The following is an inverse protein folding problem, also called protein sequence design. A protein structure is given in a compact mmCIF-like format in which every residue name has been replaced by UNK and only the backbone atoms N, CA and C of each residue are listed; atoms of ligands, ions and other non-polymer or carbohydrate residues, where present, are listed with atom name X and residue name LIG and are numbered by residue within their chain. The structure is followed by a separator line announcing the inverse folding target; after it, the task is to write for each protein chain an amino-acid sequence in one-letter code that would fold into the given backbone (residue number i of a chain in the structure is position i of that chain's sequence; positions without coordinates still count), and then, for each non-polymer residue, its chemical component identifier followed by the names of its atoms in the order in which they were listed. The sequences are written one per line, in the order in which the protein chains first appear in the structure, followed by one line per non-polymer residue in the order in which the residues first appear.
data_IF_207379187126
#
_entry.id   IF_207379187126
#
_cell.length_a   1.000
_cell.length_b   1.000
_cell.length_c   1.000
_cell.angle_alpha   90.00
_cell.angle_beta   90.00
_cell.angle_gamma   90.00
#
_symmetry.space_group_name_H-M   'P 1'
#
loop_
_entity.id
_entity.type
_entity.pdbx_description
1 polymer ?
#
# COMPACT_ATOMS: atom_id res chain seq x y z
N UNK A 1 -6.48 -12.29 16.02
CA UNK A 1 -7.03 -10.69 15.74
C UNK A 1 -7.99 -10.28 17.06
N UNK A 2 -7.82 -10.08 18.49
CA UNK A 2 -8.43 -9.09 19.08
C UNK A 2 -8.83 -7.64 18.86
N UNK A 3 -10.22 -7.77 18.13
CA UNK A 3 -10.46 -6.46 17.71
C UNK A 3 -10.48 -5.52 19.37
N UNK A 4 -10.41 -4.29 19.29
CA UNK A 4 -10.24 -3.56 20.40
C UNK A 4 -11.64 -3.59 20.79
N UNK A 5 -12.04 -3.56 22.57
CA UNK A 5 -13.47 -3.48 22.27
C UNK A 5 -14.22 -2.11 21.86
N UNK A 6 -15.38 -2.03 21.56
CA UNK A 6 -15.82 -0.93 21.16
C UNK A 6 -15.82 0.20 22.18
N UNK A 7 -15.13 1.35 22.31
CA UNK A 7 -14.49 2.15 23.31
C UNK A 7 -15.60 2.21 24.24
N UNK A 8 -15.80 1.94 25.07
CA UNK A 8 -17.29 2.53 25.98
C UNK A 8 -16.38 4.05 26.98
N UNK A 9 -16.41 5.18 25.94
CA UNK A 9 -16.09 6.05 26.37
C UNK A 9 -16.77 7.50 25.62
N UNK A 10 -17.21 7.04 24.58
CA UNK A 10 -17.28 8.56 23.46
C UNK A 10 -18.78 8.03 23.15
N UNK A 11 -19.83 8.72 22.95
CA UNK A 11 -21.00 8.19 22.30
C UNK A 11 -20.81 8.32 20.59
N UNK A 12 -20.50 7.86 20.14
CA UNK A 12 -20.04 7.83 18.75
C UNK A 12 -22.19 7.82 17.91
N UNK A 13 -22.12 9.46 17.84
CA UNK A 13 -23.22 9.33 16.98
C UNK A 13 -23.48 9.24 15.76
N UNK A 14 -22.51 8.10 14.82
CA UNK A 14 -22.73 7.58 13.66
C UNK A 14 -23.39 8.47 12.51
N UNK A 15 -23.15 9.60 12.52
CA UNK A 15 -23.70 10.73 11.56
C UNK A 15 -22.94 11.20 10.37
N UNK A 16 -22.11 10.20 10.38
CA UNK A 16 -20.80 9.93 9.20
C UNK A 16 -21.21 8.56 7.83
N UNK A 17 -20.54 8.21 6.81
CA UNK A 17 -21.32 9.25 6.09
C UNK A 17 -22.61 10.20 6.24
N UNK A 18 -22.52 11.60 5.61
CA UNK A 18 -23.89 11.84 5.52
C UNK A 18 -24.54 11.38 4.17
N UNK A 19 -26.01 12.23 4.41
CA UNK A 19 -27.07 11.91 3.19
C UNK A 19 -26.42 13.05 2.05
N UNK A 20 -25.97 12.37 0.89
CA UNK A 20 -25.87 13.39 -0.56
C UNK A 20 -26.59 14.32 -0.44
N UNK A 21 -27.99 14.48 -0.43
CA UNK A 21 -28.56 15.71 -0.42
C UNK A 21 -28.26 16.81 0.84
N UNK A 22 -27.43 15.81 2.21
CA UNK A 22 -27.42 16.89 3.07
C UNK A 22 -25.70 17.69 3.07
N UNK A 23 -24.51 17.00 2.06
CA UNK A 23 -23.60 17.10 1.48
C UNK A 23 -23.57 17.38 0.81
N UNK A 24 -24.09 17.84 -0.49
CA UNK A 24 -24.22 18.68 -2.21
C UNK A 24 -23.36 19.71 -2.40
N UNK A 25 -22.70 20.42 -1.36
CA UNK A 25 -21.83 21.40 -1.34
C UNK A 25 -20.56 21.21 -0.94
N UNK A 26 -20.46 19.80 0.00
CA UNK A 26 -19.02 19.61 0.32
C UNK A 26 -18.74 18.11 0.42
N UNK A 27 -17.06 17.99 -0.44
CA UNK A 27 -16.44 17.41 -0.96
C UNK A 27 -15.06 17.28 -0.57
N UNK A 28 -14.61 15.72 -1.14
CA UNK A 28 -13.13 15.95 -0.49
C UNK A 28 -12.64 14.94 -1.51
N UNK A 29 -11.11 15.28 -1.63
CA UNK A 29 -10.16 14.52 -2.81
C UNK A 29 -9.47 13.98 -1.41
N UNK A 30 -8.72 12.99 -1.48
CA UNK A 30 -8.28 11.59 -1.24
C UNK A 30 -6.74 12.64 -1.98
N UNK A 31 -4.98 12.80 -1.45
CA UNK A 31 -4.14 12.93 -1.97
C UNK A 31 -3.02 11.96 -1.53
N UNK A 32 -2.40 10.60 -2.51
CA UNK A 32 -1.66 9.71 -2.25
C UNK A 32 -0.28 10.34 -1.91
N UNK A 33 0.62 10.40 -1.31
CA UNK A 33 1.92 10.55 -1.21
C UNK A 33 2.59 8.94 -1.45
N UNK A 34 3.34 8.81 -2.25
CA UNK A 34 4.27 7.63 -2.58
C UNK A 34 5.34 8.27 -1.48
N UNK A 35 5.83 7.14 -0.76
CA UNK A 35 7.22 7.52 0.17
C UNK A 35 8.20 6.44 0.22
N UNK A 36 9.37 6.57 0.22
CA UNK A 36 10.38 5.68 0.55
C UNK A 36 11.50 5.95 1.50
N UNK A 37 11.38 4.82 2.11
CA UNK A 37 12.82 4.94 3.09
C UNK A 37 14.21 3.59 2.82
N UNK A 38 14.80 4.36 3.14
CA UNK A 38 16.20 3.47 2.68
C UNK A 38 16.04 2.28 3.85
N UNK A 39 15.78 0.97 3.54
CA UNK A 39 16.25 -0.27 4.46
C UNK A 39 16.87 -0.99 4.05
N UNK A 40 18.50 -1.44 4.52
CA UNK A 40 19.22 -2.56 4.68
C UNK A 40 18.36 -3.63 3.90
N UNK A 41 18.50 -4.47 2.76
CA UNK A 41 17.55 -5.81 2.64
C UNK A 41 17.28 -5.76 1.28
N UNK A 42 17.62 -6.82 0.11
CA UNK A 42 16.82 -7.00 -1.00
C UNK A 42 15.73 -8.15 -0.69
N UNK A 43 14.03 -7.43 -0.87
CA UNK A 43 12.83 -8.20 -1.08
C UNK A 43 13.13 -9.33 -1.97
N UNK A 44 13.87 -9.87 -2.09
CA UNK A 44 13.25 -11.45 -3.08
C UNK A 44 11.86 -12.26 -2.40
N UNK A 45 11.68 -12.17 -1.06
CA UNK A 45 10.55 -12.89 -0.57
C UNK A 45 9.56 -11.76 0.03
N UNK A 46 8.09 -12.50 0.11
CA UNK A 46 7.34 -11.57 0.62
C UNK A 46 7.11 -10.73 1.97
N UNK A 47 6.89 -9.96 2.02
CA UNK A 47 7.50 -9.45 3.72
C UNK A 47 6.94 -9.39 4.76
N UNK A 48 6.77 -9.87 5.58
CA UNK A 48 6.10 -10.01 7.05
C UNK A 48 6.21 -8.37 7.47
N UNK A 49 4.57 -7.81 7.24
CA UNK A 49 4.82 -6.51 7.69
C UNK A 49 3.40 -6.48 8.67
N UNK A 50 3.35 -7.43 9.32
CA UNK A 50 2.01 -7.92 10.41
C UNK A 50 2.68 -6.60 11.54
N UNK A 51 3.49 -6.96 12.61
CA UNK A 51 3.92 -6.04 12.86
C UNK A 51 4.45 -4.66 13.25
N UNK A 52 5.02 -4.69 11.50
CA UNK A 52 5.41 -3.29 11.56
C UNK A 52 4.27 -2.35 10.90
N UNK A 53 3.17 -2.68 10.28
CA UNK A 53 2.14 -1.67 10.18
C UNK A 53 1.15 -1.95 11.73
N UNK A 54 0.99 -2.56 12.29
CA UNK A 54 0.45 -2.33 13.95
C UNK A 54 1.77 -1.56 14.65
N UNK A 55 2.72 -1.30 14.23
CA UNK A 55 3.76 -0.30 15.23
C UNK A 55 3.57 0.99 14.31
N UNK A 56 2.98 1.39 12.97
CA UNK A 56 2.88 2.31 12.25
C UNK A 56 1.58 3.38 12.39
N UNK A 57 0.41 2.22 12.91
CA UNK A 57 -0.84 2.13 13.63
C UNK A 57 -0.44 3.65 15.02
N UNK A 58 0.09 2.38 16.05
CA UNK A 58 0.65 3.26 17.13
C UNK A 58 1.02 4.43 17.23
N UNK A 59 1.78 4.89 16.23
CA UNK A 59 2.68 5.64 15.67
C UNK A 59 2.34 6.54 15.26
N UNK A 60 0.78 6.69 14.78
CA UNK A 60 -0.25 7.43 14.00
C UNK A 60 -0.74 8.34 15.29
N UNK A 61 -1.55 7.10 15.88
CA UNK A 61 -2.43 7.55 17.12
C UNK A 61 -1.28 8.31 18.31
N UNK A 62 -0.25 8.09 18.08
CA UNK A 62 0.72 9.00 18.98
C UNK A 62 1.05 10.16 18.42
N UNK A 63 1.06 10.21 17.19
CA UNK A 63 1.13 11.63 16.41
C UNK A 63 -0.57 12.21 16.42
N UNK A 64 -1.55 11.77 16.47
CA UNK A 64 -2.66 12.00 16.51
C UNK A 64 -2.57 12.87 18.04
N UNK A 65 -2.60 12.08 18.81
CA UNK A 65 -2.43 12.72 20.67
C UNK A 65 -1.21 13.81 20.71
N UNK A 66 0.17 14.14 20.04
CA UNK A 66 0.36 15.04 19.88
C UNK A 66 0.19 16.25 19.10
N UNK A 67 -0.67 16.15 17.81
CA UNK A 67 -0.69 16.95 17.06
C UNK A 67 -2.32 17.69 18.08
N UNK A 68 -2.80 16.96 18.97
CA UNK A 68 -3.68 18.33 19.31
C UNK A 68 -3.52 18.93 20.17
N UNK A 69 -2.38 18.59 20.69
CA UNK A 69 -1.29 19.07 22.07
C UNK A 69 -0.46 20.18 21.80
N UNK A 70 0.08 19.77 20.61
CA UNK A 70 1.43 20.52 19.87
C UNK A 70 1.08 21.38 18.63
N UNK A 71 0.30 21.12 17.83
CA UNK A 71 0.20 21.80 16.43
C UNK A 71 0.31 23.28 16.55
N UNK A 72 0.96 23.67 15.50
CA UNK A 72 1.20 25.59 15.07
C UNK A 72 -0.13 25.48 14.01
N UNK A 73 -0.81 26.83 14.08
CA UNK A 73 -1.30 27.82 12.81
C UNK A 73 -0.47 27.23 11.46
N UNK A 74 -1.10 26.45 10.49
CA UNK A 74 -0.12 25.63 9.07
C UNK A 74 0.59 24.93 9.19
N UNK A 75 0.47 24.10 10.60
CA UNK A 75 0.69 22.50 10.27
C UNK A 75 0.49 21.63 9.84
N UNK A 76 1.01 20.48 8.83
CA UNK A 76 0.33 19.77 8.08
C UNK A 76 -0.10 18.50 8.89
N UNK A 77 -1.86 18.29 7.97
CA UNK A 77 -2.20 16.75 8.26
C UNK A 77 -1.98 15.91 7.65
N UNK A 78 -1.82 14.65 8.36
CA UNK A 78 -1.70 13.28 7.78
C UNK A 78 -2.55 12.50 8.27
N UNK A 79 -3.67 11.62 6.84
CA UNK A 79 -4.61 11.55 7.71
C UNK A 79 -4.75 9.46 7.67
N UNK A 80 -3.26 9.08 6.95
CA UNK A 80 -2.88 7.88 7.20
C UNK A 80 -1.69 7.51 7.16
N UNK A 81 -0.95 6.84 7.41
CA UNK A 81 0.89 6.42 7.10
C UNK A 81 0.42 4.72 6.86
N UNK A 82 0.12 4.22 5.15
CA UNK A 82 -0.09 2.96 4.85
C UNK A 82 1.25 2.40 4.37
N UNK A 83 1.78 1.48 5.56
CA UNK A 83 2.70 0.38 5.04
C UNK A 83 2.90 -0.85 3.79
N UNK A 84 3.40 -0.56 2.65
CA UNK A 84 3.06 -1.03 1.73
C UNK A 84 4.66 -2.62 1.85
N UNK A 85 5.54 -2.01 1.94
CA UNK A 85 6.47 -2.70 2.14
C UNK A 85 7.23 -1.82 3.24
N UNK A 86 8.73 -2.84 3.75
CA UNK A 86 10.00 -2.27 4.32
C UNK A 86 10.06 -0.65 3.97
N UNK A 87 10.04 -0.41 2.80
CA UNK A 87 11.11 0.61 2.37
C UNK A 87 9.96 1.41 1.88
N UNK A 88 8.73 1.37 1.35
CA UNK A 88 7.50 1.95 0.61
C UNK A 88 6.28 2.36 1.70
N UNK A 89 6.02 3.13 1.57
CA UNK A 89 4.91 3.61 2.36
C UNK A 89 4.01 4.74 2.00
N UNK A 90 2.31 5.17 2.20
CA UNK A 90 1.51 6.20 1.56
C UNK A 90 1.45 6.60 2.25
N UNK A 91 1.38 8.35 2.28
CA UNK A 91 0.85 9.30 3.28
C UNK A 91 -0.46 9.73 2.27
N UNK A 92 -1.91 10.08 3.19
CA UNK A 92 -3.04 10.24 2.33
C UNK A 92 -3.12 11.44 3.17
N UNK A 93 -3.36 12.51 2.55
CA UNK A 93 -4.01 13.63 2.40
C UNK A 93 -5.52 14.24 2.00
N UNK A 94 -5.91 14.66 2.67
CA UNK A 94 -7.28 15.31 2.16
C UNK A 94 -7.29 16.64 1.58
N UNK A 95 -7.73 16.58 0.84
CA UNK A 95 -8.50 18.75 0.20
C UNK A 95 -9.82 18.56 0.32
N UNK A 96 -10.59 19.36 1.05
CA UNK A 96 -12.13 19.76 1.52
C UNK A 96 -12.38 20.74 0.80
N UNK A 97 -13.47 20.34 -0.16
CA UNK A 97 -13.99 21.23 -1.46
C UNK A 97 -15.27 22.37 -0.92
N UNK A 98 -15.99 23.22 -0.33
CA UNK A 98 -17.07 23.71 -0.41
C UNK A 98 -17.53 24.85 -1.68
N UNK A 99 -18.64 24.32 -2.23
CA UNK A 99 -19.11 25.39 -3.63
C UNK A 99 -20.41 25.69 -3.25
N UNK A 100 -20.49 27.26 -3.38
CA UNK A 100 -21.59 27.94 -2.60
C UNK A 100 -22.01 29.30 -3.00
N UNK A 101 -23.07 29.61 -2.52
CA UNK A 101 -23.15 31.11 -2.68
C UNK A 101 -22.31 32.08 -2.29
N UNK A 102 -22.43 33.41 -2.43
CA UNK A 102 -21.13 34.26 -1.96
C UNK A 102 -22.21 35.27 -2.05
N UNK A 103 -21.63 36.26 -0.77
CA UNK A 103 -22.33 37.69 -0.98
C UNK A 103 -21.42 38.64 -1.65
N UNK A 104 -22.26 39.25 -2.70
CA UNK A 104 -22.01 39.80 -4.02
C UNK A 104 -21.23 39.26 -5.11
N UNK A 105 -20.25 37.84 -4.91
CA UNK A 105 -20.06 37.39 -6.29
C UNK A 105 -21.25 36.28 -6.87
N UNK A 106 -21.17 35.84 -7.71
CA UNK A 106 -22.46 34.57 -8.51
C UNK A 106 -22.18 33.43 -7.62
N UNK A 107 -20.99 32.78 -7.21
CA UNK A 107 -21.07 31.83 -6.06
C UNK A 107 -19.24 32.60 -5.59
N UNK A 108 -18.97 31.24 -5.03
CA UNK A 108 -17.64 30.96 -3.98
C UNK A 108 -17.04 29.10 -4.27
N UNK A 109 -15.90 29.00 -4.47
CA UNK A 109 -15.25 27.77 -3.51
C UNK A 109 -14.22 28.32 -2.30
N UNK A 110 -14.64 26.92 -1.60
CA UNK A 110 -13.74 27.30 -0.25
C UNK A 110 -12.94 26.33 -0.51
N UNK A 111 -11.50 25.87 -0.44
CA UNK A 111 -10.76 24.57 -0.54
C UNK A 111 -9.73 24.61 0.50
N UNK A 112 -10.17 23.78 1.52
CA UNK A 112 -9.05 23.50 2.54
C UNK A 112 -8.01 22.54 2.31
N UNK A 113 -6.76 22.55 2.23
CA UNK A 113 -5.77 21.59 2.15
C UNK A 113 -5.55 20.87 3.89
N UNK A 114 -5.39 20.19 3.88
CA UNK A 114 -4.58 19.51 4.71
C UNK A 114 -2.83 19.73 4.99
N UNK A 115 -2.64 20.25 3.77
CA UNK A 115 -0.67 20.82 3.34
C UNK A 115 -0.90 21.89 4.42
N UNK A 116 0.10 22.10 5.28
CA UNK A 116 0.65 23.48 5.05
C UNK A 116 1.89 23.19 4.55
N UNK A 117 2.48 23.59 6.31
CA UNK A 117 4.18 23.56 6.53
C UNK A 117 4.60 22.28 6.21
N UNK A 118 5.59 22.64 5.53
CA UNK A 118 6.67 21.43 5.02
C UNK A 118 6.55 19.58 6.55
N UNK A 119 6.02 18.79 6.05
CA UNK A 119 6.07 18.19 7.24
C UNK A 119 7.24 17.62 7.78
N UNK A 120 9.13 18.00 7.30
CA UNK A 120 9.97 18.33 8.63
C UNK A 120 9.72 19.08 9.08
N UNK A 121 9.02 20.06 9.50
CA UNK A 121 8.54 21.23 10.21
C UNK A 121 7.55 21.26 11.03
N UNK A 122 6.54 20.34 10.97
CA UNK A 122 5.69 20.09 11.31
C UNK A 122 5.79 19.28 12.57
N UNK A 123 4.68 19.12 13.26
CA UNK A 123 4.80 18.18 14.44
C UNK A 123 5.16 16.33 13.67
N UNK A 124 6.13 15.68 14.22
CA UNK A 124 6.71 14.81 13.93
C UNK A 124 5.67 13.46 13.77
N UNK A 125 6.12 12.60 13.11
CA UNK A 125 4.95 11.16 12.69
C UNK A 125 5.39 10.34 12.02
N UNK A 126 4.93 9.07 12.07
CA UNK A 126 6.10 7.78 11.71
C UNK A 126 6.62 8.02 10.09
N UNK A 127 6.03 8.86 9.46
CA UNK A 127 7.01 8.97 8.42
C UNK A 127 8.13 10.15 8.35
N UNK A 128 8.62 10.54 9.46
CA UNK A 128 9.82 11.22 9.54
C UNK A 128 10.84 10.15 9.60
N UNK A 129 12.39 10.37 9.08
CA UNK A 129 13.04 9.52 9.03
C UNK A 129 13.77 8.96 10.36
N UNK A 130 14.00 8.05 10.17
CA UNK A 130 14.69 6.58 11.01
C UNK A 130 16.14 7.44 12.08
N UNK A 131 15.71 7.43 13.38
CA UNK A 131 17.34 7.70 13.96
C UNK A 131 18.45 6.77 13.05
N UNK A 132 19.77 7.66 13.41
CA UNK A 132 20.50 7.47 12.18
C UNK A 132 20.83 6.86 10.99
N UNK A 133 19.23 7.43 10.35
CA UNK A 133 19.49 7.54 8.77
C UNK A 133 19.86 9.03 8.02
N UNK A 134 20.48 9.07 6.71
CA UNK A 134 20.86 10.42 6.41
C UNK A 134 19.81 10.82 5.88
N UNK A 135 19.70 11.96 5.55
CA UNK A 135 18.85 12.94 5.71
C UNK A 135 17.75 12.72 4.21
N UNK A 136 18.84 11.79 2.67
CA UNK A 136 18.37 11.72 1.69
C UNK A 136 17.82 10.51 1.80
N UNK A 137 17.49 9.50 2.67
CA UNK A 137 16.98 8.16 2.56
C UNK A 137 15.71 7.82 3.02
N UNK A 138 14.85 9.04 3.51
CA UNK A 138 13.79 9.32 3.34
C UNK A 138 13.34 10.11 1.86
N UNK A 139 12.47 9.79 0.97
CA UNK A 139 11.94 10.43 0.18
C UNK A 139 10.88 10.59 -0.21
N UNK A 140 10.52 11.40 -1.03
CA UNK A 140 8.73 11.65 -0.83
C UNK A 140 8.73 11.97 -2.39
N UNK A 141 8.05 11.41 -3.15
CA UNK A 141 7.57 11.26 -4.51
C UNK A 141 6.81 12.22 -5.06
N UNK A 142 7.31 13.31 -5.97
CA UNK A 142 6.58 14.28 -6.41
C UNK A 142 5.41 13.76 -7.03
N UNK A 143 3.81 14.72 -6.96
CA UNK A 143 2.91 13.94 -8.14
C UNK A 143 3.24 14.95 -9.40
N UNK A 144 3.09 14.04 -10.29
CA UNK A 144 3.64 14.22 -11.61
C UNK A 144 1.91 14.96 -12.26
N UNK A 145 1.58 15.89 -12.41
CA UNK A 145 0.56 16.46 -13.30
C UNK A 145 0.65 16.62 -14.65
N UNK A 146 0.47 15.37 -15.53
CA UNK A 146 0.81 15.34 -16.94
C UNK A 146 -0.62 16.06 -17.66
N UNK A 147 -0.11 17.37 -18.41
CA UNK A 147 -0.93 18.25 -19.47
C UNK A 147 -0.96 17.34 -20.54
N UNK A 148 -2.12 17.25 -21.03
CA UNK A 148 -2.38 17.38 -22.50
C UNK A 148 -2.15 18.50 -23.53
N UNK A 149 -1.10 18.42 -23.96
CA UNK A 149 -1.10 20.07 -24.39
C UNK A 149 -2.10 20.17 -25.73
N UNK A 150 -2.96 21.02 -25.64
CA UNK A 150 -4.09 20.81 -26.45
C UNK A 150 -3.33 22.71 -27.52
N UNK A 151 -2.19 22.27 -27.36
CA UNK A 151 -1.92 23.98 -28.52
C UNK A 151 -0.62 23.14 -28.85
N UNK A 152 -0.73 22.75 -30.50
CA UNK A 152 0.51 23.18 -31.30
C UNK A 152 0.99 24.73 -31.32
N UNK A 153 1.44 25.19 -30.30
CA UNK A 153 1.77 26.55 -30.12
C UNK A 153 3.16 26.88 -29.02
N UNK A 154 3.90 27.56 -30.12
CA UNK A 154 5.60 27.66 -29.77
C UNK A 154 5.57 28.26 -28.29
N UNK A 155 6.91 28.04 -27.24
CA UNK A 155 6.69 28.16 -25.84
C UNK A 155 7.01 29.64 -25.86
N UNK A 156 5.87 30.42 -25.34
CA UNK A 156 6.28 31.87 -25.21
C UNK A 156 7.40 32.20 -24.20
N UNK A 157 7.98 32.70 -23.68
CA UNK A 157 9.04 32.76 -22.64
C UNK A 157 8.48 33.58 -21.63
N UNK A 158 9.03 32.79 -20.69
CA UNK A 158 8.45 33.02 -19.46
C UNK A 158 9.11 34.41 -19.21
N UNK A 159 8.11 35.39 -19.09
CA UNK A 159 8.85 36.89 -18.61
C UNK A 159 9.21 37.02 -17.05
N UNK A 160 10.23 36.19 -16.63
CA UNK A 160 10.82 36.41 -15.24
C UNK A 160 10.81 37.75 -15.18
N UNK A 161 10.31 38.74 -14.18
CA UNK A 161 10.75 39.71 -13.93
C UNK A 161 12.17 39.71 -12.91
N UNK A 162 13.61 39.25 -13.57
CA UNK A 162 14.73 39.22 -12.65
C UNK A 162 15.42 40.65 -12.85
N UNK A 163 15.42 41.56 -11.74
CA UNK A 163 16.13 42.46 -11.39
C UNK A 163 17.59 42.30 -11.36
N UNK A 164 18.37 42.29 -12.04
CA UNK A 164 19.91 42.55 -12.32
C UNK A 164 20.79 41.84 -11.28
N UNK A 165 21.53 40.69 -11.87
CA UNK A 165 22.54 41.53 -11.22
C UNK A 165 24.11 40.45 -12.24
N UNK A 166 24.44 41.12 -13.39
CA UNK A 166 25.62 40.28 -14.49
C UNK A 166 26.77 39.59 -13.67
N UNK A 167 26.73 38.95 -14.44
CA UNK A 167 28.32 38.06 -15.38
C UNK A 167 28.46 36.83 -16.01
N UNK A 168 28.77 37.55 -17.33
CA UNK A 168 29.09 37.06 -18.21
C UNK A 168 30.00 35.39 -17.91
N UNK A 169 29.09 34.46 -18.67
CA UNK A 169 30.55 33.25 -18.73
C UNK A 169 30.28 32.71 -20.78
N UNK A 170 31.49 32.90 -20.84
CA UNK A 170 31.80 32.79 -22.56
C UNK A 170 31.48 31.01 -22.40
N UNK A 171 30.98 30.81 -23.74
CA UNK A 171 31.11 29.60 -24.64
C UNK A 171 32.54 28.76 -24.64
N UNK A 172 32.79 27.86 -24.41
CA UNK A 172 33.54 26.86 -25.07
C UNK A 172 33.86 25.76 -24.97
N UNK A 173 33.09 24.51 -25.95
CA UNK A 173 34.02 23.62 -26.19
C UNK A 173 33.41 22.28 -25.53
N UNK A 174 32.44 21.46 -26.17
CA UNK A 174 32.48 19.73 -25.87
C UNK A 174 34.16 19.31 -26.16
N UNK A 175 34.24 17.83 -25.50
CA UNK A 175 33.86 16.91 -26.34
C UNK A 175 33.46 15.13 -25.78
N UNK A 176 32.74 14.71 -26.64
CA UNK A 176 33.01 13.30 -27.10
C UNK A 176 31.99 11.83 -25.85
N UNK A 177 31.75 11.20 -26.77
CA UNK A 177 30.72 9.99 -26.15
C UNK A 177 31.74 9.18 -25.60
N UNK A 178 31.44 8.18 -24.37
CA UNK A 178 31.22 6.59 -24.39
C UNK A 178 30.70 6.36 -23.48
N UNK A 179 29.51 5.75 -24.13
CA UNK A 179 28.98 4.43 -23.45
C UNK A 179 28.20 4.17 -22.12
N UNK A 180 27.17 3.33 -21.82
CA UNK A 180 25.83 3.41 -20.97
C UNK A 180 25.83 2.68 -19.71
N UNK A 181 25.86 3.49 -18.73
CA UNK A 181 25.76 3.07 -16.79
C UNK A 181 25.21 4.46 -16.28
N UNK A 182 24.03 4.75 -16.07
CA UNK A 182 23.44 5.79 -15.75
C UNK A 182 22.90 5.31 -14.64
N UNK A 183 23.57 5.01 -13.75
CA UNK A 183 23.19 4.78 -11.91
C UNK A 183 22.73 6.75 -12.11
N UNK A 184 21.15 6.64 -11.48
CA UNK A 184 20.93 7.95 -10.93
C UNK A 184 22.23 9.26 -10.42
N UNK A 185 22.14 10.14 -10.52
CA UNK A 185 23.24 10.74 -9.64
C UNK A 185 23.49 11.03 -8.60
N UNK A 186 24.46 10.53 -7.83
CA UNK A 186 24.37 10.41 -6.20
C UNK A 186 25.13 12.08 -6.47
N UNK A 187 24.28 12.57 -5.59
CA UNK A 187 24.95 14.50 -4.85
C UNK A 187 26.30 14.06 -4.11
N UNK A 188 27.25 14.49 -4.65
CA UNK A 188 28.62 14.48 -4.37
C UNK A 188 28.09 15.19 -3.39
N UNK A 189 29.35 15.08 -2.10
CA UNK A 189 29.42 16.11 -1.03
C UNK A 189 28.27 16.34 0.23
N UNK A 190 28.20 15.76 1.39
CA UNK A 190 27.62 15.79 2.17
C UNK A 190 28.12 17.48 2.82
N UNK A 191 27.40 18.23 3.11
CA UNK A 191 27.08 19.55 3.15
C UNK A 191 26.64 19.33 4.82
N UNK A 192 27.62 19.12 5.96
CA UNK A 192 26.93 19.30 7.33
C UNK A 192 25.86 19.96 7.53
N UNK A 193 24.47 20.04 7.43
CA UNK A 193 24.26 20.92 7.63
C UNK A 193 22.45 20.90 6.57
N UNK A 194 22.43 19.92 6.13
CA UNK A 194 21.10 19.93 4.95
C UNK A 194 19.84 18.92 5.91
N UNK A 195 19.57 19.77 7.02
CA UNK A 195 17.98 19.57 7.54
C UNK A 195 17.06 18.48 6.27
N UNK A 196 16.57 17.49 6.90
CA UNK A 196 15.61 16.15 6.20
C UNK A 196 13.89 17.24 5.52
N UNK A 197 13.63 17.53 4.40
CA UNK A 197 12.88 18.02 4.20
C UNK A 197 11.93 16.75 3.15
N UNK A 198 10.56 16.80 3.59
CA UNK A 198 9.51 15.86 2.83
C UNK A 198 9.30 16.29 1.84
N UNK A 199 9.47 17.65 1.42
CA UNK A 199 8.88 18.70 -0.01
C UNK A 199 7.91 17.79 -0.97
N UNK A 200 7.23 17.80 -0.29
CA UNK A 200 5.43 17.13 -1.03
C UNK A 200 5.01 18.43 -1.89
N UNK A 201 5.05 18.44 -3.14
CA UNK A 201 4.79 19.37 -3.81
C UNK A 201 3.09 19.68 -3.87
N UNK A 202 2.08 19.25 -3.46
CA UNK A 202 1.06 19.31 -2.81
C UNK A 202 1.07 21.21 -2.07
N UNK A 203 1.90 20.83 -1.28
CA UNK A 203 2.54 22.42 -1.06
C UNK A 203 2.33 23.63 -1.58
N UNK A 204 2.68 23.14 -2.72
CA UNK A 204 2.58 24.18 -4.12
C UNK A 204 1.37 24.79 -4.75
N UNK A 205 0.20 23.98 -4.55
CA UNK A 205 -0.68 24.13 -4.97
C UNK A 205 -1.35 25.50 -5.05
N UNK A 206 -1.36 26.26 -3.87
CA UNK A 206 -1.72 27.47 -3.62
C UNK A 206 -1.34 28.37 -4.08
N UNK A 207 0.27 28.44 -4.60
CA UNK A 207 1.35 29.01 -5.16
C UNK A 207 1.18 29.51 -6.95
N UNK A 208 0.58 28.06 -7.36
CA UNK A 208 0.57 28.01 -8.88
C UNK A 208 -0.76 27.36 -9.37
N UNK A 209 -2.43 27.81 -8.31
CA UNK A 209 -3.17 27.47 -8.82
C UNK A 209 -4.02 28.78 -9.39
N UNK A 210 -4.37 28.21 -11.07
CA UNK A 210 -4.89 29.72 -11.98
C UNK A 210 -4.00 30.20 -12.83
N UNK A 211 -3.03 29.79 -12.56
CA UNK A 211 -1.63 29.97 -13.39
C UNK A 211 -2.27 30.01 -15.04
N UNK A 212 -2.96 28.77 -15.04
CA UNK A 212 -3.80 28.51 -16.49
C UNK A 212 -4.96 28.41 -16.91
N UNK A 213 -5.62 28.97 -16.11
CA UNK A 213 -7.17 29.05 -16.13
C UNK A 213 -7.75 30.45 -16.16
N UNK A 214 -8.51 30.52 -17.72
CA UNK A 214 -9.07 31.45 -18.05
C UNK A 214 -10.12 31.92 -16.94
N UNK A 215 -9.97 33.04 -16.88
CA UNK A 215 -10.29 33.60 -15.78
C UNK A 215 -12.18 34.42 -15.85
N UNK A 216 -12.00 34.35 -17.07
CA UNK A 216 -13.81 34.81 -17.51
C UNK A 216 -14.35 33.51 -17.49
N UNK A 217 -14.12 32.25 -17.89
CA UNK A 217 -14.88 30.96 -17.59
C UNK A 217 -14.65 30.36 -16.47
N UNK A 218 -13.36 30.59 -15.50
CA UNK A 218 -13.56 30.15 -14.32
C UNK A 218 -14.62 30.48 -13.21
N UNK A 219 -14.58 32.04 -13.74
CA UNK A 219 -15.93 32.78 -12.94
C UNK A 219 -17.43 32.10 -13.30
N UNK A 220 -17.54 31.76 -14.77
CA UNK A 220 -18.70 31.40 -14.50
C UNK A 220 -19.15 29.49 -14.40
N UNK A 221 -17.74 28.94 -14.23
CA UNK A 221 -18.10 27.85 -14.30
C UNK A 221 -17.41 27.11 -13.43
N UNK A 222 -17.88 26.31 -12.12
CA UNK A 222 -16.84 26.39 -11.21
C UNK A 222 -16.26 24.85 -11.17
N UNK A 223 -16.71 23.50 -12.32
CA UNK A 223 -15.81 22.27 -12.62
C UNK A 223 -14.76 22.86 -13.21
N UNK A 224 -14.84 23.80 -13.98
CA UNK A 224 -13.47 24.68 -14.60
C UNK A 224 -12.43 25.46 -13.67
N UNK A 225 -12.83 25.92 -12.98
CA UNK A 225 -12.60 26.68 -11.76
C UNK A 225 -11.44 25.81 -10.53
N UNK A 226 -12.30 24.74 -10.88
CA UNK A 226 -11.62 23.43 -9.46
C UNK A 226 -10.72 22.39 -10.48
N UNK A 227 -10.66 22.46 -11.62
CA UNK A 227 -10.27 22.02 -12.79
C UNK A 227 -8.64 21.24 -12.26
N UNK A 228 -7.71 22.14 -11.77
CA UNK A 228 -6.49 22.07 -11.81
C UNK A 228 -6.11 20.86 -10.25
N UNK A 229 -7.23 21.59 -9.66
CA UNK A 229 -7.40 20.76 -8.20
C UNK A 229 -7.62 19.47 -8.65
N UNK A 230 -8.78 18.88 -9.24
CA UNK A 230 -9.05 17.68 -9.82
C UNK A 230 -8.04 16.94 -10.40
N UNK A 231 -7.27 17.80 -11.64
CA UNK A 231 -6.16 17.13 -12.13
C UNK A 231 -5.38 16.69 -11.29
N UNK A 232 -5.09 17.34 -10.29
CA UNK A 232 -3.31 16.96 -9.20
C UNK A 232 -4.19 16.12 -8.50
N UNK A 233 -5.68 15.90 -8.04
CA UNK A 233 -6.05 14.63 -7.11
C UNK A 233 -6.12 13.48 -8.47
N UNK A 234 -6.61 13.65 -9.51
CA UNK A 234 -6.44 12.46 -10.57
C UNK A 234 -5.01 11.73 -10.47
N UNK A 235 -4.21 12.79 -10.72
CA UNK A 235 -2.85 12.32 -10.86
C UNK A 235 -1.92 11.75 -9.67
N UNK A 236 -2.21 12.12 -8.34
CA UNK A 236 -1.96 11.49 -6.88
C UNK A 236 -2.51 10.00 -7.18
N UNK A 237 -3.82 10.10 -7.59
CA UNK A 237 -4.32 8.70 -7.61
C UNK A 237 -4.04 8.01 -8.69
N UNK A 238 -3.53 7.86 -9.63
CA UNK A 238 -2.99 7.19 -10.70
C UNK A 238 -1.55 6.88 -10.74
N UNK A 239 -0.91 7.69 -9.78
CA UNK A 239 0.34 7.08 -9.17
C UNK A 239 0.45 6.02 -8.01
N UNK A 240 -0.91 6.29 -7.54
CA UNK A 240 -0.79 5.21 -5.95
C UNK A 240 -1.67 3.62 -6.93
N UNK A 241 -2.23 4.28 -7.67
CA UNK A 241 -2.81 2.66 -8.45
C UNK A 241 -2.01 2.05 -9.19
N UNK A 242 -0.70 2.94 -9.70
CA UNK A 242 0.48 2.35 -10.66
C UNK A 242 1.24 1.59 -9.56
N UNK A 243 1.71 2.21 -8.39
CA UNK A 243 2.46 1.52 -6.93
C UNK A 243 1.35 0.45 -6.71
N UNK A 244 0.50 0.43 -6.12
CA UNK A 244 -0.31 -0.42 -6.11
C UNK A 244 -0.56 -1.77 -6.72
N UNK A 245 -0.25 -1.82 -8.06
CA UNK A 245 -0.34 -2.32 -9.21
C UNK A 245 1.11 -3.50 -9.37
N UNK A 246 1.79 -2.70 -8.94
CA UNK A 246 3.05 -3.24 -8.81
C UNK A 246 3.59 -4.15 -7.96
N UNK A 247 2.90 -3.67 -6.83
CA UNK A 247 2.75 -4.69 -5.16
C UNK A 247 2.28 -5.87 -5.68
N UNK A 248 0.79 -5.43 -5.77
CA UNK A 248 -0.13 -6.87 -6.59
C UNK A 248 0.76 -8.31 -7.12
N UNK A 249 1.22 -7.40 -8.22
CA UNK A 249 2.24 -7.99 -8.66
C UNK A 249 3.23 -8.97 -8.40
N UNK A 250 4.12 -8.48 -7.63
CA UNK A 250 4.88 -8.96 -6.64
C UNK A 250 4.51 -9.86 -6.02
N UNK A 251 4.02 -9.49 -5.04
CA UNK A 251 2.60 -11.11 -4.07
C UNK A 251 2.29 -11.82 -4.93
N UNK A 252 1.66 -11.60 -6.01
CA UNK A 252 1.37 -12.62 -7.10
C UNK A 252 2.35 -13.55 -7.61
N UNK A 253 3.83 -13.29 -7.58
CA UNK A 253 5.02 -13.35 -8.26
C UNK A 253 5.44 -14.95 -7.76
N UNK A 254 4.79 -14.65 -6.67
CA UNK A 254 5.37 -16.52 -5.20
C UNK A 254 4.36 -17.31 -5.69
N UNK A 255 3.05 -17.09 -6.59
CA UNK A 255 2.49 -18.06 -7.18
C UNK A 255 3.16 -19.49 -7.46
N UNK A 256 2.84 -20.35 -7.04
CA UNK A 256 3.72 -21.45 -7.98
C UNK A 256 4.89 -21.69 -7.64
N UNK A 257 5.81 -20.82 -7.21
CA UNK A 257 6.88 -21.06 -6.34
C UNK A 257 7.00 -22.51 -5.65
N UNK A 258 7.91 -23.59 -5.18
CA UNK A 258 8.15 -24.40 -4.68
C UNK A 258 8.70 -24.65 -3.28
N UNK A 259 9.10 -23.29 -3.13
CA UNK A 259 9.93 -23.10 -1.84
C UNK A 259 9.37 -22.74 -0.50
N UNK A 260 8.72 -21.90 -0.42
CA UNK A 260 7.69 -22.09 0.66
C UNK A 260 6.46 -21.22 1.08
N UNK A 261 5.68 -22.78 1.53
CA UNK A 261 3.90 -22.52 2.16
C UNK A 261 3.78 -21.08 2.93
N UNK A 262 4.92 -20.69 3.71
CA UNK A 262 5.01 -19.52 4.58
C UNK A 262 5.13 -18.29 3.53
N UNK A 263 5.34 -18.50 2.45
CA UNK A 263 5.16 -17.25 1.36
C UNK A 263 3.75 -16.68 1.28
N UNK A 264 3.35 -18.21 0.33
CA UNK A 264 1.45 -17.65 0.40
C UNK A 264 0.79 -17.40 1.40
N UNK A 265 0.99 -17.37 2.57
CA UNK A 265 0.48 -16.88 4.11
C UNK A 265 0.58 -15.54 4.04
N UNK A 266 1.95 -14.62 4.01
CA UNK A 266 2.48 -13.74 4.12
C UNK A 266 1.65 -12.95 3.09
N UNK A 267 1.89 -13.21 1.76
CA UNK A 267 1.25 -12.94 0.23
C UNK A 267 -0.30 -12.28 0.63
N UNK A 268 -0.73 -13.54 1.19
CA UNK A 268 -2.17 -13.31 1.93
C UNK A 268 -2.90 -12.72 1.99
N UNK A 269 -2.03 -12.38 3.75
CA UNK A 269 -2.18 -11.31 4.56
C UNK A 269 -1.97 -9.61 4.07
N UNK A 270 -0.93 -9.61 2.81
CA UNK A 270 -0.54 -8.36 1.96
C UNK A 270 -1.72 -8.21 1.16
N UNK A 271 -2.24 -8.98 0.48
CA UNK A 271 -3.10 -8.42 -0.37
C UNK A 271 -4.21 -8.57 -0.22
N UNK A 272 -4.99 -9.12 1.20
CA UNK A 272 -5.72 -8.59 2.09
C UNK A 272 -5.90 -6.99 2.17
N UNK A 273 -4.58 -6.65 2.90
CA UNK A 273 -4.27 -5.16 3.28
C UNK A 273 -4.40 -4.63 2.05
N UNK A 274 -3.90 -4.88 1.03
CA UNK A 274 -3.94 -4.00 -0.38
C UNK A 274 -5.28 -3.80 -0.61
N UNK A 275 -6.10 -4.79 -1.00
CA UNK A 275 -7.51 -5.04 -1.24
C UNK A 275 -8.47 -4.29 -0.24
N UNK A 276 -7.95 -4.23 0.90
CA UNK A 276 -9.14 -2.97 1.69
C UNK A 276 -8.99 -1.57 1.26
N UNK A 277 -7.82 -1.10 1.13
CA UNK A 277 -7.09 -0.10 0.83
C UNK A 277 -7.77 0.73 -0.23
N UNK A 278 -7.61 -0.14 -1.63
CA UNK A 278 -8.36 -0.11 -2.90
C UNK A 278 -9.91 -0.11 -2.77
N UNK A 279 -10.42 -0.85 -2.05
CA UNK A 279 -11.87 -0.88 -1.85
C UNK A 279 -12.15 0.55 -1.18
N UNK A 280 -11.64 1.13 -0.21
CA UNK A 280 -11.55 2.64 0.63
C UNK A 280 -11.76 3.86 -0.76
N UNK A 281 -10.49 3.51 -1.84
CA UNK A 281 -9.82 4.76 -2.75
C UNK A 281 -11.17 4.54 -3.99
N UNK A 282 -11.40 3.24 -3.91
CA UNK A 282 -12.72 3.24 -4.84
C UNK A 282 -14.25 3.72 -4.47
N UNK A 283 -14.51 3.41 -3.02
CA UNK A 283 -15.66 4.19 -2.75
C UNK A 283 -15.59 5.54 -2.99
N UNK A 284 -13.90 6.15 -2.36
CA UNK A 284 -14.26 7.40 -2.47
C UNK A 284 -14.32 8.30 -4.00
N UNK A 285 -13.95 7.53 -5.00
CA UNK A 285 -13.35 8.17 -6.13
C UNK A 285 -15.03 8.01 -6.60
N UNK A 286 -15.94 6.69 -6.50
CA UNK A 286 -17.23 6.62 -6.77
C UNK A 286 -17.82 7.71 -6.25
N UNK A 287 -17.83 8.14 -5.38
CA UNK A 287 -18.39 9.89 -4.83
C UNK A 287 -18.06 11.04 -5.39
N UNK A 288 -16.51 10.96 -5.74
CA UNK A 288 -16.71 12.11 -6.97
C UNK A 288 -17.26 12.10 -8.24
N UNK A 289 -17.11 10.46 -8.69
CA UNK A 289 -17.84 10.27 -9.76
C UNK A 289 -19.28 10.72 -9.84
N UNK A 290 -19.92 10.57 -8.54
CA UNK A 290 -21.17 11.06 -8.55
C UNK A 290 -21.80 12.37 -8.20
N UNK A 291 -20.33 13.24 -7.66
CA UNK A 291 -20.34 14.55 -7.75
C UNK A 291 -20.44 15.13 -8.94
N UNK A 292 -19.60 14.53 -10.20
CA UNK A 292 -18.99 15.15 -11.28
C UNK A 292 -20.40 14.75 -12.27
N UNK A 293 -20.85 13.80 -12.06
CA UNK A 293 -22.14 13.57 -13.00
C UNK A 293 -23.14 13.95 -12.38
N UNK A 294 -23.33 14.49 -11.23
CA UNK A 294 -24.89 14.96 -10.44
C UNK A 294 -24.49 16.43 -10.32
N UNK A 295 -23.48 17.40 -11.24
CA UNK A 295 -22.96 19.00 -11.16
C UNK A 295 -24.22 19.77 -11.12
N UNK A 296 -25.51 19.32 -12.01
CA UNK A 296 -26.37 20.08 -12.51
C UNK A 296 -27.63 20.04 -10.97
N UNK A 297 -27.49 19.25 -10.47
CA UNK A 297 -28.28 19.38 -9.60
C UNK A 297 -27.85 19.57 -8.18
N UNK A 298 -26.67 19.71 -7.90
CA UNK A 298 -25.90 20.35 -6.76
C UNK A 298 -25.74 21.90 -6.67
N UNK A 299 -26.33 22.61 -7.74
CA UNK A 299 -26.74 24.24 -8.02
C UNK A 299 -25.14 24.73 -8.13
N UNK A 300 -24.28 24.06 -8.83
CA UNK A 300 -23.10 24.33 -9.09
C UNK A 300 -22.90 25.16 -10.80
N UNK A 301 -22.15 26.63 -10.23
CA UNK A 301 -22.43 27.41 -11.49
C UNK A 301 -21.81 27.07 -12.76
N UNK A 302 -22.28 26.62 -13.98
CA UNK A 302 -22.03 26.09 -15.19
C UNK A 302 -22.17 26.99 -15.94
N UNK A 303 -21.47 27.37 -17.01
CA UNK A 303 -20.78 27.83 -18.11
C UNK A 303 -21.31 27.26 -19.46
N UNK A 304 -22.92 26.77 -19.74
CA UNK A 304 -23.32 26.16 -20.98
C UNK A 304 -23.17 26.99 -22.03
N UNK A 305 -22.84 28.18 -22.17
CA UNK A 305 -22.06 28.40 -23.43
C UNK A 305 -20.42 28.10 -23.75
N UNK A 306 -19.90 28.10 -22.27
CA UNK A 306 -18.29 27.65 -22.99
C UNK A 306 -18.35 26.14 -23.20
N UNK A 307 -17.51 26.23 -24.28
CA UNK A 307 -17.29 24.72 -25.00
C UNK A 307 -15.61 24.28 -24.00
N UNK A 308 -15.01 25.19 -23.96
CA UNK A 308 -13.78 24.63 -22.70
C UNK A 308 -14.36 24.07 -21.42
N UNK A 309 -15.09 24.92 -20.96
CA UNK A 309 -15.52 24.71 -19.54
C UNK A 309 -16.60 22.93 -19.59
N UNK A 310 -17.13 22.77 -20.47
CA UNK A 310 -17.81 21.27 -21.11
C UNK A 310 -16.93 20.55 -21.26
N UNK A 311 -15.77 20.83 -22.07
CA UNK A 311 -14.45 19.76 -22.85
C UNK A 311 -13.95 19.23 -21.18
N UNK A 312 -13.68 20.78 -20.55
CA UNK A 312 -12.81 20.02 -19.08
C UNK A 312 -13.59 19.39 -18.29
N UNK A 313 -14.58 19.44 -17.99
CA UNK A 313 -15.49 18.75 -17.58
C UNK A 313 -15.89 17.74 -17.94
N UNK A 314 -16.00 17.06 -18.40
CA UNK A 314 -16.20 16.19 -19.80
C UNK A 314 -14.68 15.31 -19.41
N UNK A 315 -13.63 15.63 -19.78
CA UNK A 315 -11.92 15.30 -19.58
C UNK A 315 -11.57 14.69 -17.87
N UNK A 316 -12.40 15.09 -16.81
CA UNK A 316 -12.11 15.13 -15.68
C UNK A 316 -13.39 13.64 -15.33
N UNK A 317 -14.66 13.83 -15.40
CA UNK A 317 -15.31 12.68 -15.70
C UNK A 317 -15.10 11.52 -15.94
N UNK A 318 -14.48 11.15 -17.08
CA UNK A 318 -13.78 10.58 -17.92
C UNK A 318 -12.49 10.03 -17.06
N UNK A 319 -11.57 11.03 -16.45
CA UNK A 319 -10.18 10.43 -15.93
C UNK A 319 -10.89 9.90 -14.61
N UNK A 320 -11.50 10.02 -13.89
CA UNK A 320 -12.14 10.12 -12.41
C UNK A 320 -13.19 8.57 -12.62
N UNK A 321 -13.97 8.47 -13.68
CA UNK A 321 -14.59 7.01 -14.43
C UNK A 321 -13.27 5.52 -14.44
N UNK A 322 -12.12 6.11 -15.31
CA UNK A 322 -11.40 5.36 -15.38
C UNK A 322 -10.45 5.29 -13.87
N UNK A 323 -10.53 6.15 -12.84
CA UNK A 323 -9.64 5.84 -11.59
C UNK A 323 -10.60 5.14 -11.40
N UNK A 324 -11.81 4.80 -11.03
CA UNK A 324 -12.30 4.21 -10.48
C UNK A 324 -12.31 2.54 -10.94
N UNK A 325 -12.88 2.33 -12.27
CA UNK A 325 -12.77 1.29 -12.64
C UNK A 325 -11.06 0.35 -12.84
N UNK A 326 -10.35 1.40 -13.02
CA UNK A 326 -8.97 0.73 -12.56
C UNK A 326 -8.60 -0.02 -11.09
N UNK A 327 -9.39 1.29 -10.15
CA UNK A 327 -9.06 0.85 -8.84
C UNK A 327 -10.27 -0.87 -8.60
N UNK A 328 -11.54 -0.66 -9.15
CA UNK A 328 -12.33 -2.04 -8.57
C UNK A 328 -11.51 -2.83 -9.66
N UNK A 329 -10.74 -3.32 -10.87
CA UNK A 329 -10.07 -3.67 -11.82
C UNK A 329 -9.15 -4.74 -10.69
N UNK A 330 -8.31 -3.87 -10.61
CA UNK A 330 -6.95 -3.92 -9.27
C UNK A 330 -7.77 -4.59 -7.65
N UNK A 331 -8.82 -4.44 -7.23
CA UNK A 331 -9.65 -5.28 -6.13
C UNK A 331 -9.60 -6.43 -6.56
N UNK A 332 -10.22 -6.42 -7.36
CA UNK A 332 -10.77 -7.85 -8.00
C UNK A 332 -9.69 -8.84 -8.71
N UNK A 333 -8.53 -8.24 -9.39
CA UNK A 333 -7.41 -9.40 -9.06
C UNK A 333 -6.83 -9.38 -7.60
N UNK A 334 -6.90 -8.29 -6.84
CA UNK A 334 -6.72 -9.29 -5.79
C UNK A 334 -7.03 -10.20 -4.85
N UNK A 335 -8.55 -10.53 -4.84
CA UNK A 335 -9.26 -11.57 -4.93
C UNK A 335 -9.34 -12.58 -5.35
N UNK A 336 -8.85 -12.50 -6.53
CA UNK A 336 -8.67 -13.62 -7.56
C UNK A 336 -7.38 -14.49 -7.04
N UNK A 337 -6.32 -13.48 -6.66
CA UNK A 337 -5.18 -13.79 -6.34
C UNK A 337 -5.20 -14.25 -5.24
N UNK A 338 -5.67 -13.84 -4.07
CA UNK A 338 -6.26 -14.59 -2.55
C UNK A 338 -6.92 -15.83 -3.11
N UNK A 339 -7.71 -15.93 -3.47
CA UNK A 339 -8.51 -17.77 -3.93
C UNK A 339 -7.65 -18.56 -4.73
N UNK A 340 -6.73 -17.79 -5.16
CA UNK A 340 -5.52 -18.63 -6.25
C UNK A 340 -4.46 -19.46 -4.77
N UNK A 341 -4.28 -18.24 -4.02
CA UNK A 341 -2.74 -18.57 -2.97
C UNK A 341 -3.32 -19.36 -2.09
N UNK A 342 -5.03 -19.43 -1.66
CA UNK A 342 -5.61 -20.06 -0.62
C UNK A 342 -5.75 -21.12 -1.54
N UNK A 343 -6.24 -21.99 -2.51
CA UNK A 343 -6.56 -22.84 -2.90
C UNK A 343 -4.93 -23.98 -2.97
N UNK A 344 -4.08 -23.60 -3.95
CA UNK A 344 -2.97 -24.18 -3.28
C UNK A 344 -2.12 -24.50 -2.27
N UNK A 345 -2.44 -23.30 -1.09
CA UNK A 345 -1.93 -23.45 0.22
C UNK A 345 -2.52 -25.02 0.85
N UNK A 346 -4.20 -25.11 0.72
CA UNK A 346 -4.58 -26.19 1.40
C UNK A 346 -4.38 -27.41 0.54
N UNK A 347 -4.13 -27.07 -0.86
CA UNK A 347 -3.39 -28.35 -1.18
C UNK A 347 -2.04 -28.84 -1.02
N UNK A 348 -1.10 -27.93 -1.20
CA UNK A 348 0.02 -27.85 -0.35
C UNK A 348 -0.51 -28.58 0.90
N UNK A 349 -0.51 -28.10 1.99
CA UNK A 349 -1.09 -28.59 3.11
C UNK A 349 -1.06 -30.77 2.85
N UNK A 350 -2.34 -30.42 2.66
CA UNK A 350 -2.75 -31.73 1.93
C UNK A 350 -1.72 -33.10 1.80
N UNK A 351 -1.18 -32.48 0.40
CA UNK A 351 0.04 -33.30 -0.18
C UNK A 351 1.28 -33.57 1.37
N UNK A 352 1.62 -32.35 1.66
CA UNK A 352 2.41 -32.61 3.30
C UNK A 352 1.79 -33.54 3.84
N UNK A 353 0.49 -33.70 4.34
CA UNK A 353 0.24 -34.67 5.19
C UNK A 353 -0.06 -36.05 4.97
N UNK A 354 -0.36 -36.22 3.21
CA UNK A 354 -0.45 -37.30 3.00
C UNK A 354 0.82 -38.20 2.90
N UNK A 355 2.34 -37.49 2.91
CA UNK A 355 3.75 -37.42 2.98
C UNK A 355 3.95 -38.01 3.73
N UNK A 356 3.37 -37.04 5.29
CA UNK A 356 3.57 -37.85 6.69
C UNK A 356 2.94 -38.68 7.18
N UNK A 357 1.70 -38.84 6.79
CA UNK A 357 0.48 -40.10 6.71
C UNK A 357 1.99 -41.64 5.78
N UNK A 358 2.04 -41.78 4.89
CA UNK A 358 2.79 -42.54 3.70
C UNK A 358 4.32 -42.61 5.36
N UNK A 359 4.76 -41.44 5.66
CA UNK A 359 6.21 -42.10 6.68
C UNK A 359 5.97 -42.31 7.64
N UNK A 360 5.11 -42.21 8.70
CA UNK A 360 4.09 -42.91 9.83
C UNK A 360 3.66 -44.15 9.75
N UNK A 361 3.43 -44.35 8.49
CA UNK A 361 2.95 -45.72 8.08
C UNK A 361 3.96 -46.38 8.63
N UNK A 362 5.26 -46.24 7.46
CA UNK A 362 6.59 -46.93 7.39
C UNK A 362 7.16 -47.42 8.58
N UNK A 363 6.93 -46.66 9.36
CA UNK A 363 7.53 -46.69 10.67
C UNK A 363 6.78 -47.43 11.42
N UNK A 364 5.16 -47.33 11.38
CA UNK A 364 4.21 -48.14 12.08
C UNK A 364 4.46 -49.73 11.74
N UNK A 365 4.64 -50.10 10.34
CA UNK A 365 4.86 -51.15 9.80
C UNK A 365 6.53 -51.63 10.47
N UNK A 366 7.38 -51.27 10.44
CA UNK A 366 8.80 -51.55 11.28
C UNK A 366 8.40 -51.36 12.60
N UNK A 367 8.03 -50.58 13.41
CA UNK A 367 7.53 -51.03 14.66
C UNK A 367 6.41 -52.20 14.91
N UNK A 368 5.62 -52.47 14.59
CA UNK A 368 5.04 -53.76 14.36
C UNK A 368 5.31 -55.02 14.47
N UNK A 369 6.69 -54.70 13.59
CA UNK A 369 7.31 -56.31 13.77
C UNK A 369 8.76 -56.31 14.65
N UNK A 370 9.16 -55.22 15.12
CA UNK A 370 10.26 -54.96 15.81
C UNK A 370 10.33 -55.09 17.24
N UNK A 371 8.99 -54.35 17.60
CA UNK A 371 8.27 -54.80 19.00
C UNK A 371 8.23 -55.79 19.78
N UNK A 372 7.32 -57.07 18.70
CA UNK A 372 7.43 -57.76 19.80
C UNK A 372 8.40 -58.90 19.65
N UNK A 373 8.83 -58.56 18.22
CA UNK A 373 10.08 -59.44 17.93
C UNK A 373 11.03 -59.32 19.11
N UNK A 374 11.85 -58.05 19.45
CA UNK A 374 12.88 -57.36 20.55
C UNK A 374 12.25 -57.92 21.98
N UNK A 375 10.99 -58.20 22.06
CA UNK A 375 10.25 -58.73 23.58
C UNK A 375 10.54 -59.88 24.01
N UNK A 376 10.51 -61.31 22.38
CA UNK A 376 10.72 -62.22 23.01
C UNK A 376 12.23 -62.66 22.65
N UNK A 377 13.22 -62.00 22.23
CA UNK A 377 14.36 -61.52 21.93
C UNK A 377 14.96 -61.75 23.64
N UNK A 378 14.13 -60.66 24.08
CA UNK A 378 14.69 -60.16 25.89
C UNK A 378 14.17 -61.15 26.36
N UNK A 379 12.94 -62.34 26.13
CA UNK A 379 12.24 -63.02 27.58
C UNK A 379 13.46 -64.44 27.10
N UNK A 380 13.89 -64.66 25.82
CA UNK A 380 15.05 -65.36 25.92
C UNK A 380 16.10 -64.99 26.14
N UNK A 381 17.12 -63.62 26.18
CA UNK A 381 18.23 -63.17 27.03
C UNK A 381 18.28 -63.16 28.40
N UNK A 382 16.55 -62.67 28.94
CA UNK A 382 17.12 -63.02 30.59
C UNK A 382 17.12 -63.88 31.25
N UNK A 383 18.27 -64.24 32.13
CA UNK A 383 18.77 -66.15 32.76
C UNK A 383 17.24 -66.03 34.19
N UNK A 384 15.79 -66.54 33.63
CA UNK A 384 15.07 -66.87 34.34
C UNK A 384 15.64 -68.45 35.10
N UNK A 385 15.55 -68.76 36.44
CA UNK A 385 15.93 -70.15 37.19
C UNK A 385 14.58 -71.08 36.60
N UNK A 386 13.70 -70.27 36.60
CA UNK A 386 11.84 -71.48 36.13
C UNK A 386 12.47 -71.84 34.64
N UNK A 387 13.23 -71.50 33.61
CA UNK A 387 13.27 -71.78 32.36
C UNK A 387 14.75 -72.43 32.01
N UNK A 388 15.16 -73.26 33.20
CA UNK A 388 16.46 -74.03 33.33
C UNK A 388 17.69 -73.79 32.74
N UNK A 389 18.33 -72.94 33.75
CA UNK A 389 19.88 -72.55 33.35
C UNK A 389 20.48 -73.69 33.00
N UNK A 390 20.66 -73.55 31.24
CA UNK A 390 22.10 -74.66 30.69
C UNK A 390 21.68 -75.55 29.25
N UNK A 391 20.34 -75.68 29.49
CA UNK A 391 20.45 -77.04 28.73
C UNK A 391 18.46 -77.30 28.00
N UNK A 392 17.94 -75.93 27.13
CA UNK A 392 16.97 -75.39 26.88
C UNK A 392 17.45 -75.58 25.00
N UNK A 393 16.77 -76.47 24.38
CA UNK A 393 17.31 -76.76 22.78
C UNK A 393 16.69 -74.70 22.28
N UNK A 394 17.70 -74.89 21.23
CA UNK A 394 17.26 -74.05 20.09
C UNK A 394 16.37 -73.59 19.29
N UNK A 395 15.86 -74.65 19.24
CA UNK A 395 14.80 -74.91 18.76
C UNK A 395 13.24 -74.33 18.92
N UNK A 396 13.28 -74.04 20.21
CA UNK A 396 12.31 -72.90 21.12
C UNK A 396 12.25 -71.37 20.75
N UNK A 397 13.45 -71.02 20.12
CA UNK A 397 13.43 -70.15 20.23
C UNK A 397 12.39 -69.36 18.55
N UNK A 398 12.96 -70.21 17.20
CA UNK A 398 11.94 -69.78 16.39
C UNK A 398 10.15 -70.59 16.68
N UNK A 399 10.02 -71.31 17.72
CA UNK A 399 8.85 -71.88 17.90
C UNK A 399 7.68 -70.32 18.56
N UNK A 400 8.73 -69.91 19.53
CA UNK A 400 7.91 -68.62 19.76
C UNK A 400 7.97 -67.31 19.46
N UNK A 401 8.88 -67.12 18.29
CA UNK A 401 9.32 -66.30 17.44
C UNK A 401 8.48 -65.68 15.90
N UNK A 402 8.54 -67.58 15.71
CA UNK A 402 7.27 -67.50 14.11
C UNK A 402 5.72 -66.86 14.50
N UNK A 403 4.96 -67.25 15.36
CA UNK A 403 3.61 -66.89 15.87
C UNK A 403 3.44 -65.54 15.89
N UNK A 404 4.68 -64.89 16.38
CA UNK A 404 4.60 -63.21 16.57
C UNK A 404 4.94 -62.80 15.09
N UNK A 405 5.99 -63.22 14.28
CA UNK A 405 6.19 -63.12 13.02
C UNK A 405 4.92 -63.15 11.79
N UNK A 406 4.57 -64.27 12.51
CA UNK A 406 3.14 -64.87 11.06
C UNK A 406 1.60 -63.64 11.83
N UNK A 407 1.73 -63.59 12.74
CA UNK A 407 0.51 -62.48 13.47
C UNK A 407 0.87 -60.84 12.94
N UNK A 408 1.76 -60.50 13.37
CA UNK A 408 2.51 -59.44 13.36
C UNK A 408 2.02 -58.96 11.33
N UNK A 409 2.47 -59.92 10.45
CA UNK A 409 2.40 -59.89 9.18
C UNK A 409 1.09 -60.06 8.22
N UNK A 410 0.01 -60.25 9.13
CA UNK A 410 -1.49 -60.65 8.54
C UNK A 410 -1.62 -58.79 9.32
N UNK A 411 -1.09 -58.39 9.88
CA UNK A 411 -1.98 -57.03 10.54
C UNK A 411 -1.44 -55.17 9.78
N UNK A 412 -0.62 -56.00 8.87
CA UNK A 412 0.28 -54.61 7.71
C UNK A 412 0.10 -54.85 6.78
#
# INVERSE_FOLDING_TARGET
MQFPPFALGDRDLYASPALPSSSTRVFQLTISTICDRNVTGTPYEPEDLEDARRSEVAALEAYFRRLRSEAQVTDSWVRNCLLFSNREYILEQTISIEVGPSQGDPWRAVVWLDNGTDLARSVEGPWSPRPNTRSWETFFYPIIVHQANSSSGTPAPVRGRSSSSSSTVRSSSAPRLEDPSISPPVPSNAAAGTSWKAAQNICLLPFYYGAKLDRETATQDAVYALSEVFQFAASSELQFLNFIHKRIDHELSFIGQHTVIRNNSVSLVNLRYIKKHLDSHAQRLADVVTILRNRDSLDWPCAPGSQKAQHTARLLLTDFDYLLARAEALARACEHGMDTLGNSSVLEEARRSTENAARVHKLTVIATIFIPLSFACSLWGMNFKEFGTGNQPLWLFPVTAAPVLLDSGNLA
#
